data_IF_874709418480
#
_entry.id   IF_874709418480
#
_cell.length_a   1.000
_cell.length_b   1.000
_cell.length_c   1.000
_cell.angle_alpha   90.00
_cell.angle_beta   90.00
_cell.angle_gamma   90.00
#
_symmetry.space_group_name_H-M   'P 1'
#
loop_
_entity.id
_entity.type
_entity.pdbx_description
1 polymer ?
#
# COMPACT_ATOMS: atom_id res chain seq x y z
N UNK A 1 34.69 -4.81 69.97
CA UNK A 1 33.70 -3.45 70.75
C UNK A 1 32.99 -3.30 69.67
N UNK A 2 31.25 -3.29 69.45
CA UNK A 2 30.23 -2.10 68.69
C UNK A 2 30.34 -2.87 67.01
N UNK A 3 29.32 -3.18 66.54
CA UNK A 3 28.46 -2.41 65.88
C UNK A 3 28.46 -2.90 63.99
N UNK A 4 27.41 -3.48 63.62
CA UNK A 4 26.35 -2.99 63.49
C UNK A 4 25.97 -3.69 61.78
N UNK A 5 24.52 -4.14 62.03
CA UNK A 5 23.37 -4.26 60.56
C UNK A 5 23.91 -4.94 59.25
N UNK A 6 23.16 -6.24 58.58
CA UNK A 6 22.23 -6.39 58.76
C UNK A 6 21.37 -7.37 57.52
N UNK A 7 20.56 -7.90 57.88
CA UNK A 7 19.31 -8.84 56.75
C UNK A 7 18.27 -9.55 56.65
N UNK A 8 17.07 -9.37 56.96
CA UNK A 8 16.16 -10.03 56.75
C UNK A 8 15.49 -9.92 55.37
N UNK A 9 15.53 -11.01 54.55
CA UNK A 9 14.74 -12.38 55.01
C UNK A 9 13.27 -13.00 55.77
N UNK A 10 12.63 -13.15 55.20
CA UNK A 10 12.35 -14.19 53.67
C UNK A 10 11.34 -15.22 54.33
N UNK A 11 10.74 -16.11 53.89
CA UNK A 11 9.75 -17.23 54.16
C UNK A 11 9.07 -17.24 55.45
N UNK A 12 7.68 -17.77 55.51
CA UNK A 12 6.61 -18.56 55.67
C UNK A 12 6.16 -19.44 54.63
N UNK A 13 6.33 -20.67 55.66
CA UNK A 13 5.97 -22.15 54.73
C UNK A 13 4.64 -22.49 55.56
N UNK A 14 4.26 -23.03 54.65
CA UNK A 14 3.37 -24.10 55.70
C UNK A 14 2.62 -25.17 54.86
N UNK A 15 3.08 -26.80 54.55
CA UNK A 15 2.44 -27.79 53.73
C UNK A 15 1.63 -28.87 54.97
N UNK A 16 0.81 -29.67 54.29
CA UNK A 16 -0.28 -30.85 54.99
C UNK A 16 -1.75 -30.58 55.58
N UNK A 17 -2.48 -31.09 55.61
CA UNK A 17 -2.83 -32.34 54.25
C UNK A 17 -4.04 -33.16 54.50
N UNK A 18 -4.87 -33.32 53.62
CA UNK A 18 -5.58 -34.82 53.31
C UNK A 18 -7.21 -34.93 54.04
N UNK A 19 -8.02 -35.00 53.13
CA UNK A 19 -9.09 -35.93 53.25
C UNK A 19 -10.60 -35.28 53.57
N UNK A 20 -11.61 -35.56 52.44
CA UNK A 20 -12.02 -36.05 51.17
C UNK A 20 -13.83 -35.61 51.86
N UNK A 21 -14.25 -36.56 49.96
CA UNK A 21 -15.59 -36.65 49.70
C UNK A 21 -16.27 -35.21 49.08
N UNK A 22 -16.92 -35.54 47.46
CA UNK A 22 -17.57 -33.87 47.31
C UNK A 22 -17.73 -34.37 45.93
N UNK A 23 -18.42 -35.05 44.89
CA UNK A 23 -18.63 -34.60 43.70
C UNK A 23 -18.71 -33.17 43.11
N UNK A 24 -17.88 -32.66 41.64
CA UNK A 24 -18.70 -32.51 40.51
C UNK A 24 -17.81 -32.27 39.54
N UNK A 25 -18.10 -32.87 38.22
CA UNK A 25 -17.55 -32.49 37.23
C UNK A 25 -17.24 -31.67 36.67
N UNK A 26 -16.62 -30.60 36.87
CA UNK A 26 -17.33 -29.28 35.97
C UNK A 26 -15.83 -28.89 35.05
N UNK A 27 -15.49 -29.30 34.19
CA UNK A 27 -14.19 -29.09 32.91
C UNK A 27 -14.53 -27.38 32.99
N UNK A 28 -13.23 -26.70 33.61
CA UNK A 28 -12.78 -25.36 33.57
C UNK A 28 -12.10 -25.50 32.08
N UNK A 29 -12.80 -25.15 30.65
CA UNK A 29 -11.63 -25.01 29.99
C UNK A 29 -11.14 -23.84 29.94
N UNK A 30 -9.85 -23.48 29.45
CA UNK A 30 -8.88 -22.46 29.68
C UNK A 30 -9.90 -21.50 28.77
N UNK A 31 -10.09 -20.62 29.47
CA UNK A 31 -10.46 -19.42 27.99
C UNK A 31 -9.41 -18.71 27.43
N UNK A 32 -9.47 -19.47 26.50
CA UNK A 32 -8.69 -18.76 25.64
C UNK A 32 -8.70 -17.01 25.37
N UNK A 33 -7.88 -16.32 25.81
CA UNK A 33 -8.16 -15.03 25.01
C UNK A 33 -7.36 -14.60 24.36
N UNK A 34 -8.63 -14.97 23.26
CA UNK A 34 -8.21 -14.27 22.14
C UNK A 34 -7.98 -12.75 21.92
N UNK A 35 -6.55 -12.60 20.92
CA UNK A 35 -6.20 -11.48 20.78
C UNK A 35 -7.61 -10.11 19.87
N UNK A 36 -7.41 -9.54 20.47
CA UNK A 36 -8.49 -8.48 19.91
C UNK A 36 -8.79 -8.60 18.41
N UNK A 37 -9.97 -8.60 18.33
CA UNK A 37 -10.61 -9.31 16.31
C UNK A 37 -10.04 -7.82 16.54
N UNK A 38 -8.56 -7.78 15.13
CA UNK A 38 -8.63 -6.34 13.90
C UNK A 38 -9.98 -6.23 13.53
N UNK A 39 -10.52 -4.97 13.34
CA UNK A 39 -11.72 -4.18 12.76
C UNK A 39 -11.10 -4.84 11.16
N UNK A 40 -11.41 -5.54 10.81
CA UNK A 40 -11.75 -6.14 8.94
C UNK A 40 -12.20 -5.11 7.98
N UNK A 41 -11.93 -5.14 6.91
CA UNK A 41 -12.15 -3.93 5.85
C UNK A 41 -11.91 -4.78 4.65
N UNK A 42 -12.50 -4.85 3.90
CA UNK A 42 -13.26 -5.21 2.48
C UNK A 42 -13.07 -3.95 1.55
N UNK A 43 -12.55 -4.12 0.27
CA UNK A 43 -13.24 -2.96 -0.98
C UNK A 43 -14.05 -4.39 -1.85
N UNK A 44 -14.80 -2.96 -2.32
CA UNK A 44 -15.89 -3.72 -3.33
C UNK A 44 -15.44 -4.59 -4.42
N UNK A 45 -16.50 -5.39 -4.67
CA UNK A 45 -16.19 -6.20 -5.80
C UNK A 45 -15.40 -5.23 -7.07
N UNK A 46 -14.08 -5.41 -7.66
CA UNK A 46 -14.27 -4.89 -9.09
C UNK A 46 -14.84 -5.50 -10.35
N UNK A 47 -15.68 -4.31 -10.80
CA UNK A 47 -16.60 -4.90 -11.84
C UNK A 47 -15.68 -5.47 -13.45
N UNK A 48 -15.76 -6.23 -14.27
CA UNK A 48 -15.12 -7.38 -15.63
C UNK A 48 -15.36 -5.97 -16.36
N UNK A 49 -13.79 -5.76 -17.03
CA UNK A 49 -13.81 -4.37 -17.42
C UNK A 49 -14.50 -4.41 -18.66
N UNK A 50 -14.81 -3.71 -19.45
CA UNK A 50 -15.55 -3.46 -20.50
C UNK A 50 -14.60 -3.82 -21.55
N UNK A 51 -14.85 -4.73 -22.46
CA UNK A 51 -14.50 -5.07 -23.74
C UNK A 51 -14.27 -3.49 -24.90
N UNK A 52 -15.12 -2.92 -24.69
CA UNK A 52 -14.99 -2.02 -25.58
C UNK A 52 -14.88 -0.43 -24.80
N UNK A 53 -13.18 -0.02 -25.06
CA UNK A 53 -12.62 1.42 -24.53
C UNK A 53 -13.69 2.76 -24.71
N UNK A 54 -13.89 2.88 -25.83
CA UNK A 54 -14.61 3.73 -26.42
C UNK A 54 -15.90 3.92 -25.84
N UNK A 55 -16.84 2.73 -25.36
CA UNK A 55 -18.12 3.05 -24.40
C UNK A 55 -17.68 2.91 -23.10
N UNK A 56 -16.94 2.41 -22.42
CA UNK A 56 -15.65 3.23 -21.24
C UNK A 56 -15.92 4.23 -20.95
N UNK A 57 -15.17 5.17 -22.11
CA UNK A 57 -14.89 6.75 -22.45
C UNK A 57 -16.43 7.33 -21.92
N UNK A 58 -17.16 6.74 -22.95
CA UNK A 58 -18.41 7.80 -23.24
C UNK A 58 -19.26 7.79 -21.83
N UNK A 59 -19.67 6.24 -20.88
CA UNK A 59 -19.90 6.23 -19.75
C UNK A 59 -19.67 7.07 -18.82
N UNK A 60 -18.09 7.36 -18.80
CA UNK A 60 -17.41 8.27 -17.51
C UNK A 60 -18.06 9.67 -17.66
N UNK A 61 -17.25 10.13 -19.12
CA UNK A 61 -17.82 11.18 -19.97
C UNK A 61 -19.13 11.41 -19.24
N UNK A 62 -20.68 10.81 -19.78
CA UNK A 62 -21.81 11.01 -19.43
C UNK A 62 -22.14 11.25 -17.48
N UNK A 63 -21.55 10.38 -17.09
CA UNK A 63 -21.57 10.47 -15.45
C UNK A 63 -20.89 12.41 -15.02
N UNK A 64 -19.98 12.67 -15.57
CA UNK A 64 -19.25 13.28 -15.42
C UNK A 64 -20.01 14.95 -15.36
N UNK A 65 -21.18 14.55 -16.73
CA UNK A 65 -21.70 15.44 -17.18
C UNK A 65 -23.07 15.69 -16.21
N UNK A 66 -23.86 14.26 -15.93
CA UNK A 66 -25.05 14.68 -15.04
C UNK A 66 -24.64 15.08 -13.56
N UNK A 67 -23.30 14.59 -13.08
CA UNK A 67 -22.32 14.91 -11.55
C UNK A 67 -22.83 16.77 -11.70
N UNK A 68 -22.44 17.48 -12.84
CA UNK A 68 -22.13 18.80 -13.04
C UNK A 68 -20.88 18.80 -13.14
N UNK A 69 -20.15 17.98 -13.54
CA UNK A 69 -18.46 18.33 -12.94
C UNK A 69 -18.00 19.07 -14.20
N UNK A 70 -18.65 19.31 -15.17
CA UNK A 70 -17.73 19.74 -16.36
C UNK A 70 -18.38 21.21 -16.63
N UNK A 71 -19.56 20.97 -16.07
CA UNK A 71 -20.54 22.14 -15.91
C UNK A 71 -19.68 23.55 -15.01
N UNK A 72 -19.10 22.72 -13.68
CA UNK A 72 -18.51 23.43 -12.78
C UNK A 72 -17.02 23.77 -13.21
N UNK A 73 -16.26 22.73 -14.14
CA UNK A 73 -15.27 23.41 -14.77
C UNK A 73 -15.06 24.01 -15.59
N UNK A 74 -16.04 24.28 -16.24
CA UNK A 74 -16.61 24.97 -17.55
C UNK A 74 -16.91 26.37 -16.84
N UNK A 75 -17.69 26.36 -15.36
CA UNK A 75 -18.20 28.04 -14.89
C UNK A 75 -16.73 28.08 -14.24
N UNK A 76 -16.14 28.16 -13.18
CA UNK A 76 -15.02 28.56 -12.70
C UNK A 76 -13.68 27.81 -12.71
N UNK A 77 -13.55 27.58 -14.27
CA UNK A 77 -11.81 26.97 -13.95
C UNK A 77 -11.45 25.54 -13.14
N UNK A 78 -12.37 25.09 -12.06
CA UNK A 78 -12.01 24.46 -10.73
C UNK A 78 -11.32 22.88 -11.64
N UNK A 79 -9.96 22.93 -11.95
CA UNK A 79 -9.38 21.45 -12.26
C UNK A 79 -8.92 20.37 -10.90
N UNK A 80 -8.82 21.21 -9.46
CA UNK A 80 -8.57 20.06 -8.71
C UNK A 80 -6.54 21.02 -8.43
N UNK A 81 -6.31 21.84 -9.43
CA UNK A 81 -5.18 22.11 -9.61
C UNK A 81 -4.78 22.94 -7.99
N UNK A 82 -3.43 22.75 -7.39
CA UNK A 82 -2.81 23.19 -5.95
C UNK A 82 -3.90 22.49 -4.98
N UNK A 83 -4.44 21.62 -4.91
CA UNK A 83 -5.40 20.34 -4.21
C UNK A 83 -4.13 19.27 -4.37
N UNK A 84 -4.13 18.56 -2.89
CA UNK A 84 -3.79 16.89 -2.40
C UNK A 84 -4.69 16.21 -2.45
N UNK A 85 -4.98 15.17 -3.23
CA UNK A 85 -5.81 13.64 -2.90
C UNK A 85 -4.84 12.77 -2.38
N UNK A 86 -5.82 12.53 -1.53
CA UNK A 86 -4.79 11.04 -0.90
C UNK A 86 -5.71 9.81 -0.83
N UNK A 87 -5.38 9.05 -1.61
CA UNK A 87 -6.09 8.02 -2.10
C UNK A 87 -5.78 6.44 -1.07
N UNK A 88 -6.60 6.22 -0.44
CA UNK A 88 -6.45 4.93 0.78
C UNK A 88 -7.19 3.71 0.45
N UNK A 89 -6.27 2.88 -0.18
CA UNK A 89 -7.24 1.47 -0.77
C UNK A 89 -6.55 0.51 -1.55
N UNK A 90 -6.55 -0.59 -1.99
CA UNK A 90 -5.53 -1.37 -3.07
C UNK A 90 -4.01 -1.20 -3.28
N UNK A 91 -4.13 0.31 -3.38
CA UNK A 91 -2.98 0.51 -4.21
C UNK A 91 -3.56 1.10 -5.60
N UNK A 92 -2.95 1.62 -6.51
CA UNK A 92 -3.32 1.95 -7.85
C UNK A 92 -1.86 1.61 -9.16
N UNK A 93 -1.97 1.94 -9.86
CA UNK A 93 -1.33 2.12 -11.11
C UNK A 93 -0.75 2.98 -11.74
N UNK A 94 0.57 3.51 -11.40
CA UNK A 94 1.21 4.59 -11.54
C UNK A 94 0.36 5.19 -13.12
N UNK A 95 0.16 4.13 -14.17
CA UNK A 95 -0.14 5.18 -15.58
C UNK A 95 -1.56 5.65 -15.93
N UNK A 96 -2.30 5.64 -14.73
CA UNK A 96 -3.50 5.76 -14.59
C UNK A 96 -3.45 7.64 -14.26
N UNK A 97 -2.95 7.89 -14.04
CA UNK A 97 -2.37 9.25 -13.57
C UNK A 97 -2.30 10.27 -15.06
N UNK A 98 -1.46 9.41 -16.22
CA UNK A 98 -0.79 10.31 -17.37
C UNK A 98 0.95 9.54 -17.19
N UNK A 99 1.45 10.81 -17.55
CA UNK A 99 2.55 10.37 -17.51
C UNK A 99 3.32 10.00 -19.31
N UNK A 100 4.80 10.11 -18.79
CA UNK A 100 6.01 9.99 -20.13
C UNK A 100 6.65 8.69 -20.08
N UNK A 101 6.73 7.63 -21.11
CA UNK A 101 7.58 6.78 -20.52
C UNK A 101 7.40 5.76 -19.55
N UNK A 102 8.23 5.57 -18.46
CA UNK A 102 8.76 5.21 -17.33
C UNK A 102 8.07 5.81 -16.35
N UNK A 103 7.69 7.13 -16.54
CA UNK A 103 7.30 8.36 -14.93
C UNK A 103 6.14 8.66 -15.26
N UNK A 104 5.77 8.41 -13.98
CA UNK A 104 3.96 9.08 -13.72
C UNK A 104 4.44 10.88 -13.83
N UNK A 105 3.57 11.26 -14.00
CA UNK A 105 3.75 13.32 -13.81
C UNK A 105 3.95 13.58 -12.20
N UNK A 106 4.83 14.65 -12.28
CA UNK A 106 5.14 15.54 -10.94
C UNK A 106 3.96 15.43 -9.96
N UNK A 107 2.70 15.53 -10.26
CA UNK A 107 1.67 15.85 -9.38
C UNK A 107 1.40 14.40 -8.64
N UNK A 108 1.97 13.20 -9.19
CA UNK A 108 1.80 11.82 -7.84
C UNK A 108 3.14 11.98 -7.15
N UNK A 109 2.55 12.50 -6.07
CA UNK A 109 3.85 12.85 -5.23
C UNK A 109 4.26 11.79 -4.09
N UNK A 110 3.45 10.53 -4.02
CA UNK A 110 3.85 9.41 -3.39
C UNK A 110 3.26 8.15 -3.08
N UNK A 111 3.96 7.17 -3.27
CA UNK A 111 2.93 5.74 -3.32
C UNK A 111 3.70 4.78 -2.15
N UNK A 112 2.62 4.67 -1.32
CA UNK A 112 2.94 3.69 -0.06
C UNK A 112 2.41 2.65 0.66
N UNK A 113 3.25 1.31 0.52
CA UNK A 113 2.72 0.39 1.01
C UNK A 113 2.19 0.31 2.30
N UNK A 114 1.08 -0.18 3.11
CA UNK A 114 1.07 -0.23 4.50
C UNK A 114 0.47 -1.47 4.56
N UNK A 115 0.24 -2.60 3.37
CA UNK A 115 0.37 -3.96 3.98
C UNK A 115 0.98 -4.41 4.14
N UNK A 116 2.43 -4.41 3.81
CA UNK A 116 3.60 -5.24 3.16
C UNK A 116 3.85 -6.07 2.57
N UNK A 117 2.45 -6.39 1.82
CA UNK A 117 2.19 -7.25 0.53
C UNK A 117 3.76 -7.13 -0.59
N UNK A 118 4.07 -5.49 -0.72
CA UNK A 118 5.51 -5.14 -1.23
C UNK A 118 6.08 -5.77 -0.65
N UNK A 119 6.65 -6.24 0.42
CA UNK A 119 8.24 -6.51 1.07
C UNK A 119 8.53 -7.47 0.22
N UNK A 120 10.21 -7.07 -0.17
CA UNK A 120 11.00 -8.47 -1.17
C UNK A 120 11.69 -9.12 -0.17
N UNK A 121 12.40 -10.00 -0.56
CA UNK A 121 13.22 -10.92 -0.22
C UNK A 121 14.68 -10.55 -0.68
N UNK A 122 15.40 -10.04 -0.01
CA UNK A 122 16.89 -9.86 0.26
C UNK A 122 17.69 -11.15 0.14
N UNK A 123 18.11 -11.84 -0.91
CA UNK A 123 19.18 -13.16 -1.14
C UNK A 123 20.56 -12.94 -0.66
N UNK A 124 20.66 -11.73 -1.27
CA UNK A 124 22.14 -11.75 -0.65
C UNK A 124 23.00 -9.98 -1.27
N UNK A 125 24.41 -10.23 -1.45
CA UNK A 125 25.04 -9.00 -1.74
C UNK A 125 26.60 -9.69 -2.31
N UNK A 126 26.38 -9.60 -3.91
CA UNK A 126 27.39 -10.36 -4.85
C UNK A 126 28.42 -9.25 -5.83
N UNK A 127 29.37 -9.77 -6.32
CA UNK A 127 30.35 -8.95 -6.75
C UNK A 127 30.26 -9.60 -8.13
N UNK A 128 29.98 -8.71 -9.16
CA UNK A 128 30.50 -9.01 -10.99
C UNK A 128 31.75 -9.00 -11.26
N UNK A 129 31.73 -10.38 -12.13
CA UNK A 129 32.67 -10.76 -12.58
C UNK A 129 32.80 -9.95 -14.24
N UNK A 130 33.55 -8.89 -14.32
CA UNK A 130 32.82 -8.19 -15.44
C UNK A 130 31.77 -7.49 -15.59
N UNK A 131 30.67 -8.07 -16.02
CA UNK A 131 28.87 -7.75 -15.95
C UNK A 131 28.27 -8.87 -15.76
N UNK A 132 28.79 -9.91 -15.32
CA UNK A 132 28.06 -11.19 -15.00
C UNK A 132 28.39 -11.17 -13.63
N UNK A 133 26.89 -11.00 -12.94
CA UNK A 133 26.36 -11.59 -11.24
C UNK A 133 26.38 -13.04 -11.72
N UNK A 134 27.23 -14.21 -10.43
CA UNK A 134 26.14 -15.47 -10.48
C UNK A 134 25.75 -15.89 -9.16
N UNK A 135 24.27 -16.07 -9.07
CA UNK A 135 23.77 -15.76 -8.27
C UNK A 135 23.18 -17.19 -8.18
N UNK A 136 23.81 -18.10 -6.99
CA UNK A 136 23.26 -19.59 -6.51
C UNK A 136 23.49 -20.24 -7.68
N UNK A 137 24.43 -19.82 -8.87
CA UNK A 137 24.25 -20.72 -10.05
C UNK A 137 23.43 -20.03 -10.98
N UNK A 138 22.75 -19.19 -11.23
CA UNK A 138 21.69 -18.27 -11.80
C UNK A 138 23.08 -17.49 -12.64
N UNK A 139 23.06 -16.85 -13.98
CA UNK A 139 23.92 -15.79 -14.57
C UNK A 139 23.20 -14.57 -14.62
N UNK A 140 23.42 -13.36 -14.12
CA UNK A 140 22.32 -12.55 -14.58
C UNK A 140 23.72 -11.39 -15.22
N UNK A 141 22.90 -10.51 -16.30
CA UNK A 141 23.98 -9.73 -16.85
C UNK A 141 23.37 -8.32 -16.30
N UNK A 142 24.31 -7.51 -15.73
CA UNK A 142 24.35 -6.20 -15.18
C UNK A 142 25.48 -5.17 -15.71
N UNK A 143 25.61 -5.21 -17.00
CA UNK A 143 26.31 -4.80 -17.95
C UNK A 143 25.68 -3.20 -18.14
N UNK A 144 24.25 -2.69 -18.38
CA UNK A 144 23.79 -1.70 -18.10
C UNK A 144 23.15 -0.83 -16.63
N UNK A 145 23.75 -1.96 -15.95
CA UNK A 145 23.34 -1.35 -14.46
C UNK A 145 24.79 -0.76 -13.72
N UNK A 146 24.51 0.40 -13.75
CA UNK A 146 25.58 1.05 -13.16
C UNK A 146 25.79 0.67 -11.66
N UNK A 147 26.57 0.78 -11.38
CA UNK A 147 27.80 0.55 -10.03
C UNK A 147 29.32 1.48 -9.70
N UNK A 148 29.16 1.85 -8.34
CA UNK A 148 30.66 2.86 -7.93
C UNK A 148 31.41 2.04 -7.47
N UNK A 149 30.96 0.53 -6.52
CA UNK A 149 31.84 -0.16 -5.92
C UNK A 149 31.78 -1.87 -6.67
N UNK A 150 31.39 -1.89 -7.95
CA UNK A 150 31.06 -3.11 -8.18
C UNK A 150 30.44 -3.89 -7.68
N UNK A 151 30.08 -3.84 -6.28
CA UNK A 151 29.00 -4.40 -5.68
C UNK A 151 27.50 -4.43 -5.82
N UNK A 152 26.50 -5.74 -5.68
CA UNK A 152 25.47 -5.19 -6.06
C UNK A 152 24.69 -6.34 -4.76
N UNK A 153 23.45 -5.65 -4.47
CA UNK A 153 22.63 -6.56 -3.83
C UNK A 153 21.47 -7.06 -4.58
N UNK A 154 21.10 -8.83 -4.28
CA UNK A 154 20.25 -9.19 -5.10
C UNK A 154 19.21 -9.56 -4.31
N UNK A 155 17.96 -9.17 -5.01
CA UNK A 155 16.61 -9.80 -3.93
C UNK A 155 15.62 -10.33 -5.00
N UNK A 156 14.29 -10.88 -4.48
CA UNK A 156 13.65 -11.43 -5.35
C UNK A 156 12.20 -10.75 -5.00
N UNK A 157 11.32 -10.54 -6.00
CA UNK A 157 9.87 -9.60 -6.04
C UNK A 157 9.13 -10.55 -4.84
N UNK A 158 8.06 -9.89 -4.03
CA UNK A 158 7.58 -10.34 -3.30
C UNK A 158 6.53 -11.63 -4.00
N UNK A 159 5.79 -12.57 -3.14
CA UNK A 159 5.16 -13.86 -3.83
C UNK A 159 3.65 -13.19 -4.36
N UNK A 160 3.37 -11.94 -4.18
CA UNK A 160 2.05 -11.57 -4.31
C UNK A 160 2.05 -11.58 -5.54
N UNK A 161 3.06 -11.08 -6.19
CA UNK A 161 3.10 -11.15 -7.29
C UNK A 161 3.92 -12.14 -8.65
N UNK A 162 4.59 -12.61 -8.13
CA UNK A 162 4.91 -14.01 -8.64
C UNK A 162 3.69 -14.72 -9.01
N UNK A 163 2.95 -15.37 -7.68
CA UNK A 163 1.48 -16.33 -7.60
C UNK A 163 0.76 -15.49 -8.95
N UNK A 164 0.76 -14.85 -8.85
CA UNK A 164 -0.19 -14.36 -10.21
C UNK A 164 0.55 -14.16 -11.45
N UNK A 165 1.98 -14.35 -11.53
CA UNK A 165 2.40 -14.79 -13.18
C UNK A 165 1.45 -15.90 -14.02
N UNK A 166 1.78 -16.39 -14.87
CA UNK A 166 1.47 -17.35 -15.85
C UNK A 166 2.79 -18.47 -15.43
N UNK A 167 4.02 -18.01 -15.26
CA UNK A 167 5.55 -18.85 -15.39
C UNK A 167 5.30 -19.56 -13.91
N UNK A 168 4.46 -18.90 -13.00
CA UNK A 168 4.97 -19.04 -10.98
C UNK A 168 6.50 -18.65 -11.54
N UNK A 169 7.51 -18.16 -11.97
CA UNK A 169 8.71 -18.02 -11.84
C UNK A 169 9.13 -16.75 -10.62
N UNK A 170 10.43 -17.09 -10.31
CA UNK A 170 10.47 -16.15 -9.32
C UNK A 170 11.37 -15.29 -10.34
N UNK A 171 11.02 -13.39 -9.74
CA UNK A 171 11.43 -12.60 -10.63
C UNK A 171 12.83 -12.03 -9.67
N UNK A 172 13.42 -11.60 -10.16
CA UNK A 172 14.93 -11.18 -9.49
C UNK A 172 14.52 -9.67 -10.05
N UNK A 173 15.06 -8.97 -8.46
CA UNK A 173 15.88 -7.31 -8.86
C UNK A 173 17.40 -7.16 -8.61
N UNK A 174 18.31 -6.47 -8.89
CA UNK A 174 19.51 -5.69 -8.35
C UNK A 174 19.59 -4.35 -7.68
N UNK A 175 19.68 -3.89 -6.94
CA UNK A 175 19.98 -2.83 -6.02
C UNK A 175 21.84 -2.43 -6.08
N UNK A 176 22.06 -1.32 -6.52
CA UNK A 176 23.30 -0.86 -6.98
C UNK A 176 23.45 0.61 -6.29
N UNK A 177 24.76 1.14 -6.51
CA UNK A 177 25.15 2.58 -5.94
C UNK A 177 26.10 3.07 -7.02
N UNK A 178 24.87 3.66 -7.81
CA UNK A 178 24.84 4.03 -8.90
C UNK A 178 26.10 5.82 -8.80
N UNK A 179 25.23 6.78 -7.40
CA UNK A 179 25.21 7.87 -7.46
C UNK A 179 26.83 7.91 -6.57
N UNK A 180 27.24 7.00 -5.44
CA UNK A 180 28.49 7.01 -4.71
C UNK A 180 28.70 5.34 -4.07
N UNK A 181 29.82 5.17 -3.85
CA UNK A 181 30.12 3.67 -3.34
C UNK A 181 29.61 3.56 -2.80
N UNK A 182 28.97 2.27 -2.28
CA UNK A 182 28.13 2.01 -0.94
C UNK A 182 27.06 2.76 -0.34
N UNK A 183 26.49 3.56 -1.35
CA UNK A 183 25.31 4.47 -1.39
C UNK A 183 24.34 3.98 -2.21
N UNK A 184 23.33 2.41 -2.02
CA UNK A 184 22.41 1.85 -2.66
C UNK A 184 21.28 2.18 -2.57
N UNK A 185 20.89 2.84 -3.77
CA UNK A 185 19.69 3.80 -3.91
C UNK A 185 18.99 3.52 -5.14
N UNK A 186 19.50 2.55 -5.73
CA UNK A 186 18.54 2.66 -7.22
C UNK A 186 18.47 1.08 -7.36
N UNK A 187 17.56 0.56 -7.81
CA UNK A 187 16.74 -1.21 -7.81
C UNK A 187 16.36 -0.71 -9.40
N UNK A 188 17.00 -2.09 -10.10
CA UNK A 188 16.24 -2.54 -11.33
C UNK A 188 15.74 -4.17 -11.27
N UNK A 189 15.15 -4.45 -11.76
CA UNK A 189 14.21 -5.39 -11.66
C UNK A 189 14.17 -6.19 -13.10
N UNK A 190 14.60 -7.46 -13.39
CA UNK A 190 14.61 -8.43 -14.51
C UNK A 190 12.92 -8.51 -14.44
N UNK A 191 12.25 -7.78 -15.52
CA UNK A 191 10.93 -7.70 -16.36
C UNK A 191 10.25 -8.49 -16.77
N UNK A 192 11.45 -8.49 -18.03
CA UNK A 192 11.08 -9.35 -18.96
C UNK A 192 11.38 -11.29 -18.77
N UNK A 193 12.13 -11.75 -17.66
CA UNK A 193 13.09 -13.03 -17.41
C UNK A 193 14.06 -13.14 -18.00
N UNK A 194 14.41 -12.00 -19.15
CA UNK A 194 15.59 -12.87 -19.69
C UNK A 194 16.99 -13.13 -19.07
N UNK A 195 17.34 -12.45 -17.80
CA UNK A 195 18.26 -12.55 -17.12
C UNK A 195 19.40 -11.13 -17.27
N UNK A 196 18.79 -10.22 -18.14
CA UNK A 196 19.53 -9.17 -18.25
C UNK A 196 18.83 -7.80 -17.85
N UNK A 197 19.74 -7.20 -17.03
CA UNK A 197 19.56 -5.99 -16.35
C UNK A 197 19.71 -4.57 -17.28
N UNK A 198 20.36 -5.04 -18.51
CA UNK A 198 20.59 -3.94 -19.36
C UNK A 198 19.42 -2.89 -20.27
N UNK A 199 18.51 -3.63 -20.47
CA UNK A 199 17.02 -2.67 -21.20
C UNK A 199 16.36 -2.12 -20.14
N UNK A 200 16.39 -2.80 -18.59
CA UNK A 200 15.64 -2.16 -17.51
C UNK A 200 15.26 -0.55 -16.43
N UNK A 201 14.27 -1.17 -16.42
CA UNK A 201 13.89 0.79 -15.56
C UNK A 201 14.94 1.17 -14.09
N UNK A 202 15.94 1.54 -14.05
CA UNK A 202 16.19 1.66 -12.88
C UNK A 202 14.91 2.63 -12.18
N UNK A 203 14.94 1.96 -10.70
CA UNK A 203 14.13 2.69 -9.94
C UNK A 203 14.72 3.29 -9.12
N UNK A 204 13.90 4.52 -8.09
CA UNK A 204 14.10 5.10 -6.82
C UNK A 204 13.06 5.35 -5.93
N UNK A 205 13.02 5.49 -4.70
CA UNK A 205 12.12 5.41 -3.96
C UNK A 205 11.22 6.63 -4.83
N UNK A 206 9.71 6.19 -5.01
CA UNK A 206 9.09 6.82 -5.66
C UNK A 206 8.64 8.27 -5.46
N UNK A 207 8.47 8.30 -4.27
CA UNK A 207 8.60 10.37 -3.84
C UNK A 207 9.71 11.24 -4.32
N UNK A 208 10.82 10.42 -4.71
CA UNK A 208 12.22 11.12 -5.22
C UNK A 208 12.30 11.31 -7.20
N UNK A 209 11.75 9.89 -7.49
CA UNK A 209 12.20 10.05 -9.16
C UNK A 209 11.05 9.67 -9.68
N UNK A 210 9.63 9.16 -9.23
CA UNK A 210 8.06 9.04 -9.90
C UNK A 210 8.66 7.55 -10.74
N UNK A 211 9.54 7.11 -11.06
CA UNK A 211 9.46 6.09 -11.94
C UNK A 211 8.95 4.55 -11.50
N UNK A 212 8.61 4.10 -13.00
CA UNK A 212 8.16 2.87 -12.84
C UNK A 212 8.54 1.58 -13.65
N UNK A 213 8.51 0.50 -13.01
CA UNK A 213 8.79 -0.26 -14.21
C UNK A 213 7.13 -0.86 -14.72
N UNK A 214 7.07 -1.80 -15.69
CA UNK A 214 5.97 -2.32 -16.22
C UNK A 214 6.47 -4.54 -16.07
N UNK A 215 5.59 -5.19 -15.28
CA UNK A 215 5.42 -6.32 -15.34
C UNK A 215 4.76 -7.06 -16.45
N UNK A 216 4.66 -8.20 -17.03
CA UNK A 216 3.89 -8.73 -17.64
C UNK A 216 3.37 -9.83 -16.95
N UNK A 217 2.43 -9.96 -16.56
CA UNK A 217 1.70 -11.04 -15.63
C UNK A 217 1.21 -12.60 -16.50
N UNK A 218 0.46 -11.96 -17.90
CA UNK A 218 -0.20 -12.63 -18.49
C UNK A 218 -0.42 -11.80 -20.24
N UNK A 219 -0.95 -12.10 -21.21
CA UNK A 219 -0.52 -11.76 -22.71
C UNK A 219 -1.53 -10.50 -22.49
N UNK A 220 -2.72 -10.64 -21.70
CA UNK A 220 -3.82 -9.09 -21.44
C UNK A 220 -3.49 -8.49 -20.50
N UNK A 221 -2.47 -9.07 -19.37
CA UNK A 221 -2.44 -7.98 -18.05
C UNK A 221 -1.03 -7.76 -17.77
N UNK A 222 -0.85 -6.33 -17.26
CA UNK A 222 0.72 -5.95 -16.75
C UNK A 222 0.15 -5.04 -15.83
N UNK A 223 0.98 -4.98 -15.14
CA UNK A 223 0.85 -3.64 -13.70
C UNK A 223 2.09 -3.04 -13.70
N UNK A 224 2.17 -1.62 -13.33
CA UNK A 224 2.86 -0.73 -13.18
C UNK A 224 3.63 -1.12 -11.56
N UNK A 225 4.94 -1.25 -11.92
CA UNK A 225 5.45 -1.37 -10.30
C UNK A 225 6.38 -0.47 -9.52
N UNK A 226 6.54 -0.03 -8.80
CA UNK A 226 7.02 1.33 -7.67
C UNK A 226 8.41 0.89 -7.32
N UNK A 227 9.08 1.31 -6.63
CA UNK A 227 9.95 1.26 -5.39
C UNK A 227 9.47 2.29 -4.49
N UNK A 228 8.43 1.54 -3.77
CA UNK A 228 8.12 2.77 -2.21
C UNK A 228 8.55 2.80 -1.47
N UNK A 229 9.27 1.74 -0.92
CA UNK A 229 10.57 2.15 -0.10
C UNK A 229 12.10 1.22 -0.05
N UNK A 230 13.29 1.98 0.04
CA UNK A 230 14.51 1.51 0.60
C UNK A 230 15.17 1.33 1.80
N UNK A 231 15.31 0.77 2.59
CA UNK A 231 16.10 0.84 4.06
C UNK A 231 16.81 -0.27 4.34
N UNK A 232 17.58 0.05 3.61
CA UNK A 232 18.78 -1.24 4.15
C UNK A 232 19.50 -1.89 5.24
N UNK A 233 19.22 -0.39 6.08
CA UNK A 233 19.62 -0.53 7.59
C UNK A 233 18.61 -1.43 8.17
N UNK A 234 17.19 -1.50 7.58
CA UNK A 234 16.62 -2.54 8.47
C UNK A 234 15.77 -3.92 7.48
N UNK A 235 17.06 -4.04 6.43
CA UNK A 235 16.63 -5.30 5.58
C UNK A 235 15.21 -4.90 4.20
N UNK A 236 14.86 -3.75 4.54
CA UNK A 236 14.13 -3.60 4.02
C UNK A 236 13.90 -2.86 2.41
N UNK A 237 12.96 -3.79 1.63
CA UNK A 237 12.84 -3.36 0.49
C UNK A 237 11.52 -3.48 0.20
N UNK A 238 10.23 -2.46 -0.34
CA UNK A 238 8.94 -2.61 -0.43
C UNK A 238 8.79 -1.90 -1.97
N UNK A 239 8.37 -2.94 -2.95
CA UNK A 239 7.40 -2.23 -3.80
C UNK A 239 6.06 -2.10 -3.67
N UNK A 240 5.59 -1.19 -4.81
CA UNK A 240 4.23 -1.17 -4.74
C UNK A 240 3.79 -1.01 -6.28
N UNK A 241 2.51 -1.54 -5.82
CA UNK A 241 1.44 -2.22 -7.41
C UNK A 241 0.07 -2.06 -6.89
N UNK A 242 -0.73 -2.70 -8.14
CA UNK A 242 -2.34 -2.18 -7.91
C UNK A 242 -2.38 -3.79 -8.37
N UNK A 243 -3.03 -5.13 -7.57
CA UNK A 243 -3.18 -5.99 -8.47
C UNK A 243 -4.32 -6.65 -8.32
N UNK A 244 -5.14 -5.58 -7.51
CA UNK A 244 -6.66 -5.67 -7.21
C UNK A 244 -7.60 -4.64 -8.50
N UNK A 245 -7.10 -3.77 -8.68
CA UNK A 245 -7.76 -2.66 -9.68
C UNK A 245 -9.00 -1.98 -9.07
N UNK A 246 -9.02 -2.45 -7.46
CA UNK A 246 -10.06 -0.82 -6.92
C UNK A 246 -9.60 0.14 -7.24
N UNK A 247 -8.30 0.59 -6.03
CA UNK A 247 -7.85 1.71 -6.13
C UNK A 247 -7.44 2.05 -7.03
N UNK A 248 -7.07 1.30 -8.46
CA UNK A 248 -6.57 2.02 -9.72
C UNK A 248 -7.99 2.56 -10.07
N UNK A 249 -9.01 2.03 -10.26
CA UNK A 249 -10.62 2.57 -10.67
C UNK A 249 -11.14 3.47 -9.76
N UNK A 250 -10.57 4.03 -8.43
CA UNK A 250 -10.91 4.94 -7.58
C UNK A 250 -9.97 6.13 -8.10
N UNK A 251 -8.34 6.29 -8.42
CA UNK A 251 -7.73 7.16 -8.69
C UNK A 251 -7.80 7.29 -10.30
N UNK A 252 -8.31 6.96 -11.15
CA UNK A 252 -9.34 6.84 -12.78
C UNK A 252 -10.14 8.10 -12.63
N UNK A 253 -11.42 8.00 -11.51
CA UNK A 253 -12.67 8.79 -11.23
C UNK A 253 -11.96 9.98 -10.84
N UNK A 254 -11.24 9.81 -9.68
CA UNK A 254 -10.70 10.94 -9.15
C UNK A 254 -9.97 11.67 -9.38
N UNK A 255 -8.64 11.33 -10.42
CA UNK A 255 -7.28 12.78 -10.64
C UNK A 255 -7.05 11.86 -12.17
N UNK A 256 -7.68 10.41 -12.79
CA UNK A 256 -7.41 10.09 -13.74
C UNK A 256 -6.94 11.27 -14.91
N UNK A 257 -5.91 10.76 -15.96
CA UNK A 257 -5.60 11.69 -17.14
C UNK A 257 -5.95 11.50 -18.69
N UNK A 258 -6.02 12.22 -19.44
CA UNK A 258 -6.53 12.21 -20.66
C UNK A 258 -7.36 11.62 -20.92
N UNK A 259 -7.64 10.74 -22.10
CA UNK A 259 -9.39 10.47 -22.50
C UNK A 259 -10.38 9.92 -21.70
N UNK A 260 -9.59 9.59 -19.96
CA UNK A 260 -10.64 8.89 -18.94
C UNK A 260 -10.29 9.86 -18.03
N UNK A 261 -10.18 11.36 -17.98
CA UNK A 261 -9.76 12.66 -16.91
C UNK A 261 -11.08 11.86 -16.24
N UNK A 262 -10.36 12.42 -14.82
CA UNK A 262 -11.13 12.10 -13.60
C UNK A 262 -12.34 13.66 -13.27
N UNK A 263 -12.30 13.74 -11.92
CA UNK A 263 -13.02 14.88 -11.69
C UNK A 263 -12.28 15.70 -11.24
N UNK A 264 -11.16 15.56 -10.78
CA UNK A 264 -10.38 16.49 -10.32
C UNK A 264 -8.53 16.21 -10.98
N UNK A 265 -8.55 16.03 -12.58
CA UNK A 265 -7.54 15.66 -13.26
C UNK A 265 -5.94 16.55 -12.75
N UNK A 266 -6.15 17.90 -12.37
CA UNK A 266 -4.55 18.08 -12.31
C UNK A 266 -4.43 18.60 -10.95
N UNK A 267 -5.65 17.55 -9.49
CA UNK A 267 -4.81 17.42 -8.00
C UNK A 267 -3.65 16.39 -8.23
N UNK A 268 -3.00 16.74 -7.60
CA UNK A 268 -1.54 16.22 -6.76
C UNK A 268 -1.67 15.12 -5.86
N UNK A 269 -1.58 13.58 -5.97
CA UNK A 269 -2.03 12.67 -5.30
C UNK A 269 -0.99 12.28 -4.77
N UNK A 270 -1.54 11.28 -3.40
CA UNK A 270 -0.53 10.61 -2.58
C UNK A 270 -1.12 9.60 -2.81
N UNK A 271 -0.66 7.87 -3.18
CA UNK A 271 -1.28 6.94 -3.25
C UNK A 271 -1.15 6.00 -1.61
N UNK A 272 -1.73 5.77 -1.05
CA UNK A 272 -1.54 4.54 0.21
C UNK A 272 -2.56 3.22 0.37
N UNK A 273 -1.42 2.01 -0.26
CA UNK A 273 -2.13 0.82 -0.28
C UNK A 273 -2.45 0.45 0.98
N UNK A 274 -3.37 0.25 1.90
CA UNK A 274 -3.95 -0.07 2.68
C UNK A 274 -4.71 -1.42 2.81
N UNK A 275 -5.14 -1.97 1.94
CA UNK A 275 -5.73 -3.34 1.53
C UNK A 275 -4.91 -3.83 0.27
N UNK A 276 -4.80 -4.90 0.45
CA UNK A 276 -4.19 -6.32 -0.17
C UNK A 276 -4.81 -6.33 -1.61
N UNK A 277 -3.83 -7.32 -2.50
CA UNK A 277 -4.54 -8.02 -3.72
C UNK A 277 -5.18 -8.31 -3.70
N UNK A 278 -6.31 -9.18 -2.47
CA UNK A 278 -7.50 -9.35 -2.43
C UNK A 278 -8.36 -8.67 -1.63
N UNK A 279 -8.55 -7.19 -1.57
CA UNK A 279 -9.26 -6.41 -1.22
C UNK A 279 -9.22 -6.15 0.06
N UNK A 280 -8.59 -7.08 1.06
CA UNK A 280 -8.53 -7.19 2.32
C UNK A 280 -7.65 -6.34 3.05
N UNK A 281 -8.05 -5.80 4.19
CA UNK A 281 -6.88 -4.77 5.34
C UNK A 281 -7.75 -5.05 6.82
N UNK A 282 -6.83 -4.48 7.79
CA UNK A 282 -7.06 -3.85 9.08
C UNK A 282 -7.09 -2.30 8.76
N UNK A 283 -8.13 -2.32 9.50
CA UNK A 283 -8.72 -0.42 9.87
C UNK A 283 -7.60 0.04 10.05
N UNK A 284 -6.52 -0.55 11.23
CA UNK A 284 -5.10 0.56 11.21
C UNK A 284 -4.11 0.67 9.88
N UNK A 285 -4.19 -0.10 9.49
CA UNK A 285 -3.77 0.58 8.08
C UNK A 285 -4.48 1.83 6.99
N UNK A 286 -6.14 1.67 7.05
CA UNK A 286 -6.57 2.82 7.06
C UNK A 286 -6.19 3.95 7.68
N UNK A 287 -6.32 3.90 9.24
CA UNK A 287 -5.81 5.08 10.06
C UNK A 287 -4.19 5.39 9.42
N UNK A 288 -3.48 4.70 9.00
CA UNK A 288 -1.94 4.74 9.24
C UNK A 288 -2.32 5.72 7.85
N UNK A 289 -3.58 5.24 6.65
CA UNK A 289 -3.22 5.96 5.22
C UNK A 289 -3.90 7.27 5.53
N UNK A 290 -4.36 7.69 6.43
CA UNK A 290 -4.60 9.21 6.60
C UNK A 290 -3.89 9.93 7.34
N UNK A 291 -2.82 9.46 8.23
CA UNK A 291 -1.94 10.03 8.94
C UNK A 291 -1.05 10.31 7.45
N UNK A 292 -0.50 9.26 7.02
CA UNK A 292 0.30 9.59 5.32
C UNK A 292 -0.51 11.33 5.13
N UNK A 293 -2.33 10.76 4.95
CA UNK A 293 -2.98 12.14 3.85
C UNK A 293 -2.22 13.46 4.72
N UNK A 294 -2.32 13.58 6.42
CA UNK A 294 -2.43 14.56 6.69
C UNK A 294 -0.61 15.09 6.80
N UNK A 295 0.40 13.93 7.00
CA UNK A 295 1.95 14.53 6.83
C UNK A 295 1.94 15.07 5.06
N UNK A 296 1.20 14.78 3.74
CA UNK A 296 1.16 15.08 2.99
C UNK A 296 0.23 16.72 2.58
N UNK A 297 -0.42 16.83 3.49
CA UNK A 297 -1.24 17.69 3.53
C UNK A 297 -2.61 17.73 2.46
N UNK A 298 -3.14 16.44 2.97
CA UNK A 298 -4.63 16.30 1.77
C UNK A 298 -5.68 17.13 2.19
N UNK A 299 -6.17 17.93 1.12
CA UNK A 299 -7.29 18.64 1.00
C UNK A 299 -8.38 17.59 0.69
N UNK A 300 -8.34 16.59 0.41
CA UNK A 300 -9.34 15.64 0.54
C UNK A 300 -8.84 13.97 0.51
N UNK A 301 -8.99 13.02 1.49
CA UNK A 301 -8.83 11.39 1.20
C UNK A 301 -9.94 10.95 1.14
N UNK A 302 -9.50 10.15 -0.09
CA UNK A 302 -10.80 8.98 -0.25
C UNK A 302 -10.43 7.35 0.06
N UNK A 303 -11.10 7.12 1.18
CA UNK A 303 -11.30 5.71 1.45
C UNK A 303 -12.01 4.86 0.63
N UNK A 304 -11.75 3.42 0.16
CA UNK A 304 -12.38 2.74 -0.95
C UNK A 304 -12.98 1.70 -0.15
N UNK A 305 -12.71 1.61 1.08
CA UNK A 305 -13.68 0.62 1.93
C UNK A 305 -14.26 1.38 3.20
N UNK A 306 -14.97 0.33 3.39
CA UNK A 306 -15.88 0.49 5.25
C UNK A 306 -15.76 -0.64 5.83
N UNK A 307 -15.90 -0.64 7.10
CA UNK A 307 -15.57 -1.46 8.17
C UNK A 307 -17.00 -2.50 7.88
N UNK A 308 -16.49 -3.92 8.06
CA UNK A 308 -17.26 -4.75 8.66
C UNK A 308 -18.56 -4.88 9.44
N UNK A 309 -17.93 -4.31 10.35
CA UNK A 309 -18.85 -3.94 11.91
C UNK A 309 -18.61 -2.68 12.05
N UNK A 310 -19.74 -2.03 12.61
CA UNK A 310 -19.72 -0.29 13.78
C UNK A 310 -18.53 -0.73 14.81
N UNK A 311 -18.14 0.23 15.12
CA UNK A 311 -17.31 0.04 15.99
C UNK A 311 -16.61 1.64 16.64
N UNK A 312 -17.08 1.57 17.82
CA UNK A 312 -16.51 3.23 18.26
C UNK A 312 -14.45 3.06 18.23
N UNK A 313 -13.89 3.87 17.76
CA UNK A 313 -12.50 4.25 18.30
C UNK A 313 -12.31 5.56 18.67
N UNK A 314 -11.84 5.33 19.42
CA UNK A 314 -11.24 7.01 19.98
C UNK A 314 -10.53 7.49 19.18
N UNK A 315 -9.26 6.50 18.46
CA UNK A 315 -8.03 6.80 17.78
C UNK A 315 -8.61 7.44 16.39
N UNK A 316 -9.45 6.63 15.92
CA UNK A 316 -10.18 6.85 14.78
C UNK A 316 -10.86 8.89 14.70
N UNK A 317 -12.00 8.66 16.02
CA UNK A 317 -12.27 10.44 15.98
C UNK A 317 -11.22 11.15 16.33
N UNK A 318 -10.19 11.18 16.93
CA UNK A 318 -8.94 12.11 17.37
C UNK A 318 -8.59 12.22 15.45
N UNK A 319 -8.07 10.66 14.74
CA UNK A 319 -7.78 11.58 13.47
C UNK A 319 -8.47 12.15 12.67
N UNK A 320 -9.73 11.83 12.65
CA UNK A 320 -10.65 12.83 11.78
C UNK A 320 -11.16 14.15 12.19
N UNK A 321 -11.11 14.41 13.46
CA UNK A 321 -10.53 16.09 14.15
C UNK A 321 -9.44 16.25 13.79
N UNK A 322 -8.26 15.61 13.62
CA UNK A 322 -6.61 16.37 13.62
C UNK A 322 -7.23 16.36 11.61
N UNK A 323 -7.83 15.94 10.86
CA UNK A 323 -7.79 15.95 9.61
C UNK A 323 -9.05 17.39 9.29
N UNK A 324 -9.56 17.19 9.87
CA UNK A 324 -10.61 18.48 9.57
C UNK A 324 -10.08 19.95 10.53
N UNK A 325 -9.30 19.50 11.45
CA UNK A 325 -8.26 21.05 11.83
C UNK A 325 -7.29 21.64 11.05
N UNK A 326 -7.29 20.89 9.93
CA UNK A 326 -6.24 21.25 9.05
C UNK A 326 -6.81 21.82 7.78
N UNK A 327 -8.07 21.47 7.72
CA UNK A 327 -9.14 21.77 6.31
C UNK A 327 -9.36 20.43 5.31
N UNK A 328 -8.60 19.01 6.10
CA UNK A 328 -8.87 18.39 4.98
C UNK A 328 -10.41 17.88 5.03
N UNK A 329 -10.73 17.24 4.03
CA UNK A 329 -11.87 17.00 3.82
C UNK A 329 -11.81 14.90 3.82
N UNK A 330 -12.29 13.85 4.76
CA UNK A 330 -12.83 12.74 4.78
C UNK A 330 -14.00 11.97 3.85
N UNK A 331 -13.74 11.31 3.12
CA UNK A 331 -14.93 11.02 2.31
C UNK A 331 -14.73 9.06 2.76
N UNK A 332 -15.53 8.62 3.04
CA UNK A 332 -16.08 6.86 2.92
C UNK A 332 -17.11 6.33 2.33
N UNK A 333 -16.74 5.32 2.36
CA UNK A 333 -17.95 4.42 1.29
C UNK A 333 -19.46 4.01 2.78
N UNK A 334 -20.16 4.53 2.43
CA UNK A 334 -21.11 3.59 3.49
C UNK A 334 -21.47 2.21 3.46
N UNK A 335 -20.61 1.34 2.79
CA UNK A 335 -20.20 0.21 3.01
C UNK A 335 -21.78 -0.50 2.00
N UNK A 336 -20.98 -1.99 1.50
CA UNK A 336 -22.15 -2.71 0.12
C UNK A 336 -23.28 -3.97 1.30
N UNK A 337 -23.47 -3.29 2.52
CA UNK A 337 -24.15 -4.75 3.31
C UNK A 337 -26.00 -3.79 2.98
N UNK A 338 -26.24 -2.80 2.35
CA UNK A 338 -27.85 -3.08 1.62
C UNK A 338 -28.26 -4.11 1.65
N UNK A 339 -29.58 -4.07 1.14
CA UNK A 339 -30.37 -3.04 1.18
C UNK A 339 -31.35 -3.03 2.57
N UNK A 340 -30.81 -3.16 3.82
CA UNK A 340 -31.49 -3.17 5.07
C UNK A 340 -30.77 -1.64 5.93
N UNK A 341 -31.67 -1.00 6.38
CA UNK A 341 -31.63 0.08 6.87
C UNK A 341 -31.22 -0.27 8.21
N UNK A 342 -30.08 0.72 8.47
CA UNK A 342 -28.99 0.44 9.36
C UNK A 342 -27.52 -0.18 9.23
N UNK A 343 -27.07 0.05 7.85
CA UNK A 343 -25.86 -0.66 7.30
C UNK A 343 -24.75 -0.17 7.42
N UNK A 344 -25.05 1.46 7.79
CA UNK A 344 -23.97 2.19 7.79
C UNK A 344 -22.96 1.76 9.09
N UNK A 345 -21.42 1.34 8.72
CA UNK A 345 -20.62 0.77 9.93
C UNK A 345 -19.29 1.69 10.04
N UNK A 346 -19.24 2.81 10.11
CA UNK A 346 -18.67 3.90 10.36
C UNK A 346 -19.01 5.14 11.10
N UNK A 347 -18.64 5.47 11.87
CA UNK A 347 -19.70 6.60 12.59
C UNK A 347 -18.59 8.18 12.13
N UNK A 348 -19.08 9.12 10.78
CA UNK A 348 -18.39 10.06 10.52
C UNK A 348 -18.03 11.33 11.98
N UNK A 349 -17.66 11.74 11.59
CA UNK A 349 -17.38 13.50 11.99
C UNK A 349 -18.03 14.47 11.36
N UNK A 350 -18.34 15.62 11.77
CA UNK A 350 -19.12 16.48 11.09
C UNK A 350 -18.69 16.79 9.71
N UNK A 351 -17.28 16.75 9.30
CA UNK A 351 -16.84 17.42 8.44
C UNK A 351 -16.57 15.70 7.73
N UNK A 352 -16.55 15.01 7.64
CA UNK A 352 -16.56 14.07 6.86
C UNK A 352 -17.86 13.82 6.25
N UNK A 353 -17.70 12.90 5.06
CA UNK A 353 -18.94 12.86 4.17
C UNK A 353 -18.60 11.16 3.70
N UNK A 354 -20.16 10.25 4.25
CA UNK A 354 -20.45 8.95 4.30
C UNK A 354 -21.35 9.01 2.47
N UNK A 355 -20.67 7.97 1.49
CA UNK A 355 -21.33 7.94 0.67
C UNK A 355 -22.00 6.88 0.04
#
# INVERSE_FOLDING_TARGET
>A
MRKRFGLLGGLLALVLGICAIGSSLGRTEPVATTAPELAQVRAAAVATPSSDASKAQQASEHNLDVLGVRRLQAETGASGLGQTLCIVDTGTDPRVFGGSGTRAPERVLDWIDLTGEGIATLVGEYTADSVILNVEGILFNVGGVRSRSGQYIVGTLPSAITERMSSNKQVYFVISDPDAAGLYNTVTIDTDLDSDFGGEVPLREFRNNRSYAVITLSQERSIGIVLSRLDLSKGLVSFGFDLNGHGTGLGALAAGSGALAGVAPESSVVVAKALTSDGLGNWSNIEKGIEEAISAKASVVLVGSAREKAGDNPEWNALQAQLAQMGGHLVLPAGNAGPGAGTITVVPASDTTVL
#
